data_IF_001775961909
#
_entry.id   IF_001775961909
#
_cell.length_a   1.000
_cell.length_b   1.000
_cell.length_c   1.000
_cell.angle_alpha   90.00
_cell.angle_beta   90.00
_cell.angle_gamma   90.00
#
_symmetry.space_group_name_H-M   'P 1'
#
loop_
_entity.id
_entity.type
_entity.pdbx_description
1 polymer ?
#
# COMPACT_ATOMS: atom_id res chain seq x y z
N UNK A 1 3.23 -20.51 -17.04
CA UNK A 1 2.98 -18.80 -16.07
C UNK A 1 2.14 -17.37 -16.94
N UNK A 2 0.88 -17.25 -16.65
CA UNK A 2 0.27 -16.06 -17.83
C UNK A 2 0.77 -15.09 -17.58
N UNK A 3 0.97 -14.40 -18.96
CA UNK A 3 1.25 -12.59 -18.65
C UNK A 3 0.73 -12.03 -17.85
N UNK A 4 -0.33 -12.20 -16.96
CA UNK A 4 -0.72 -11.99 -15.93
C UNK A 4 0.08 -11.62 -14.73
N UNK A 5 0.73 -12.85 -14.63
CA UNK A 5 0.99 -12.50 -13.28
C UNK A 5 2.66 -12.54 -13.67
N UNK A 6 3.19 -12.62 -14.66
CA UNK A 6 4.62 -12.12 -14.90
C UNK A 6 4.39 -10.37 -14.93
N UNK A 7 3.19 -9.88 -15.87
CA UNK A 7 3.62 -8.40 -15.24
C UNK A 7 3.31 -7.97 -14.04
N UNK A 8 2.21 -8.94 -13.31
CA UNK A 8 2.38 -7.96 -11.39
C UNK A 8 3.84 -8.46 -11.04
N UNK A 9 4.56 -9.54 -11.32
CA UNK A 9 5.89 -9.86 -10.74
C UNK A 9 6.67 -8.71 -10.73
N UNK A 10 6.83 -8.55 -12.63
CA UNK A 10 7.82 -7.13 -13.02
C UNK A 10 7.16 -5.90 -12.24
N UNK A 11 6.12 -5.79 -12.13
CA UNK A 11 5.11 -4.52 -11.37
C UNK A 11 6.05 -4.12 -9.98
N UNK A 12 6.25 -5.35 -9.64
CA UNK A 12 6.77 -5.48 -8.22
C UNK A 12 8.07 -5.30 -7.44
N UNK A 13 8.72 -5.82 -8.41
CA UNK A 13 10.02 -6.06 -8.24
C UNK A 13 10.94 -5.75 -9.66
N UNK A 14 10.61 -5.36 -10.29
CA UNK A 14 10.94 -4.86 -11.38
C UNK A 14 11.32 -5.81 -12.76
N UNK A 15 11.94 -5.84 -13.85
CA UNK A 15 11.88 -7.16 -14.92
C UNK A 15 13.02 -8.32 -14.92
N UNK A 16 13.87 -7.36 -14.22
CA UNK A 16 15.68 -7.80 -13.90
C UNK A 16 15.05 -8.79 -12.76
N UNK A 17 14.88 -8.94 -11.51
CA UNK A 17 14.17 -9.54 -10.69
C UNK A 17 13.25 -10.67 -10.95
N UNK A 18 12.22 -10.64 -11.48
CA UNK A 18 11.46 -11.43 -12.03
C UNK A 18 11.32 -12.24 -12.94
N UNK A 19 13.04 -12.18 -14.12
CA UNK A 19 13.36 -13.15 -14.89
C UNK A 19 14.52 -13.89 -14.35
N UNK A 20 15.12 -13.26 -13.17
CA UNK A 20 16.18 -14.37 -11.80
C UNK A 20 15.41 -15.46 -11.89
N UNK A 21 14.29 -14.72 -10.96
CA UNK A 21 13.15 -15.79 -10.49
C UNK A 21 12.58 -16.95 -11.46
N UNK A 22 12.11 -16.06 -12.06
CA UNK A 22 11.50 -16.95 -13.32
C UNK A 22 13.09 -18.34 -14.09
N UNK A 23 13.72 -17.90 -14.31
CA UNK A 23 14.56 -18.27 -15.15
C UNK A 23 15.73 -19.42 -14.55
N UNK A 24 15.96 -18.89 -12.84
CA UNK A 24 16.89 -19.64 -12.23
C UNK A 24 15.91 -20.52 -11.59
N UNK A 25 14.25 -20.40 -11.02
CA UNK A 25 13.86 -21.08 -10.22
C UNK A 25 14.04 -21.35 -9.19
N UNK A 26 15.34 -21.06 -8.55
CA UNK A 26 16.01 -21.25 -6.86
C UNK A 26 15.06 -20.54 -5.60
N UNK A 27 15.07 -21.24 -4.81
CA UNK A 27 14.84 -20.72 -3.83
C UNK A 27 15.79 -19.55 -2.91
N UNK A 28 14.88 -18.61 -2.35
CA UNK A 28 15.98 -17.60 -1.44
C UNK A 28 14.69 -17.43 0.33
N UNK A 29 15.56 -16.74 0.57
CA UNK A 29 15.32 -16.77 2.18
C UNK A 29 14.52 -15.12 2.28
N UNK A 30 13.88 -15.08 3.45
CA UNK A 30 12.82 -13.67 3.91
C UNK A 30 14.12 -12.44 3.63
N UNK A 31 14.85 -12.82 4.01
CA UNK A 31 15.79 -11.27 3.91
C UNK A 31 16.56 -11.29 2.31
N UNK A 32 16.38 -11.68 1.20
CA UNK A 32 16.85 -12.18 0.20
C UNK A 32 15.18 -11.50 -0.49
N UNK A 33 14.26 -11.86 0.12
CA UNK A 33 12.88 -11.39 -0.69
C UNK A 33 12.50 -10.08 -0.43
N UNK A 34 13.70 -9.83 0.39
CA UNK A 34 13.05 -8.03 1.26
C UNK A 34 14.13 -7.36 -0.20
N UNK A 35 15.40 -7.50 0.26
CA UNK A 35 16.40 -6.96 -0.74
C UNK A 35 15.94 -6.82 -2.16
N UNK A 36 14.88 -7.48 -2.42
CA UNK A 36 14.30 -7.86 -3.92
C UNK A 36 13.22 -6.99 -3.81
N UNK A 37 12.77 -6.50 -2.94
CA UNK A 37 11.37 -5.94 -3.61
C UNK A 37 10.11 -6.58 -2.80
N UNK A 38 10.02 -8.21 -2.86
CA UNK A 38 9.24 -8.66 -2.79
C UNK A 38 8.40 -8.83 -1.34
N UNK A 39 8.83 -8.69 -0.31
CA UNK A 39 8.49 -8.37 0.73
C UNK A 39 8.77 -6.68 1.42
N UNK A 40 7.77 -6.44 2.19
CA UNK A 40 8.40 -4.96 2.49
C UNK A 40 9.00 -5.17 4.00
N UNK A 41 8.85 -5.96 4.50
CA UNK A 41 9.11 -6.34 6.06
C UNK A 41 9.48 -7.75 6.04
N UNK A 42 10.29 -8.12 7.30
CA UNK A 42 10.85 -9.49 7.73
C UNK A 42 10.80 -9.54 9.30
N UNK A 43 10.43 -9.87 9.83
CA UNK A 43 10.45 -10.26 11.66
C UNK A 43 11.19 -11.76 11.93
N UNK A 44 11.40 -12.43 13.07
CA UNK A 44 11.39 -13.48 13.74
C UNK A 44 10.24 -14.36 13.29
N UNK A 45 9.79 -15.60 13.28
CA UNK A 45 8.78 -16.48 12.98
C UNK A 45 7.94 -16.40 13.97
N UNK A 46 8.16 -15.96 15.48
CA UNK A 46 7.60 -16.09 16.64
C UNK A 46 6.95 -14.74 16.45
N UNK A 47 7.53 -13.88 15.77
CA UNK A 47 7.16 -12.36 15.62
C UNK A 47 5.66 -12.02 14.96
N UNK A 48 5.74 -12.69 13.82
CA UNK A 48 5.03 -12.71 12.65
C UNK A 48 3.64 -12.08 13.00
N UNK A 49 2.73 -12.85 13.12
CA UNK A 49 1.41 -12.48 13.94
C UNK A 49 1.43 -10.91 14.57
N UNK A 50 2.09 -11.33 15.85
CA UNK A 50 2.09 -9.78 16.53
C UNK A 50 2.31 -8.55 15.93
N UNK A 51 3.75 -8.29 14.51
CA UNK A 51 3.82 -7.76 13.91
C UNK A 51 2.70 -7.32 12.89
N UNK A 52 2.21 -8.71 12.59
CA UNK A 52 0.83 -7.92 11.41
C UNK A 52 0.18 -7.42 11.83
N UNK A 53 -0.55 -7.77 13.21
CA UNK A 53 -1.69 -7.59 13.70
C UNK A 53 -1.53 -5.77 14.02
N UNK A 54 0.07 -5.54 14.86
CA UNK A 54 -0.13 -4.17 14.95
C UNK A 54 0.10 -3.28 13.53
N UNK A 55 0.35 -3.81 12.80
CA UNK A 55 0.45 -3.06 11.51
C UNK A 55 -0.91 -2.97 11.13
N UNK A 56 -1.62 -4.33 11.12
CA UNK A 56 -3.88 -3.71 10.67
C UNK A 56 -3.93 -3.22 11.81
N UNK A 57 -3.99 -2.77 12.92
CA UNK A 57 -4.02 -1.68 13.91
C UNK A 57 -3.63 -0.66 13.90
N UNK A 58 -2.57 -0.06 13.32
CA UNK A 58 -2.43 1.10 12.45
C UNK A 58 -2.42 1.98 11.72
N UNK A 59 -2.96 0.50 10.54
CA UNK A 59 -4.06 0.75 9.23
C UNK A 59 -5.26 1.51 9.58
N UNK A 60 -6.46 0.47 10.61
CA UNK A 60 -7.64 1.08 11.17
C UNK A 60 -7.20 2.67 12.21
N UNK A 61 -6.41 2.72 12.65
CA UNK A 61 -6.04 3.86 13.06
C UNK A 61 -6.37 4.88 12.55
N UNK A 62 -5.91 4.84 11.23
CA UNK A 62 -5.78 6.28 10.32
C UNK A 62 -7.31 6.28 9.31
N UNK A 63 -7.37 7.42 8.64
CA UNK A 63 -8.43 8.06 8.02
C UNK A 63 -9.58 7.22 7.27
N UNK A 64 -10.18 6.01 7.06
CA UNK A 64 -10.73 5.07 6.07
C UNK A 64 -10.94 5.23 5.14
N UNK A 65 -11.71 6.41 4.89
CA UNK A 65 -11.89 6.86 3.37
C UNK A 65 -10.27 7.20 2.69
N UNK A 66 -9.62 7.93 3.39
CA UNK A 66 -7.96 8.19 2.55
C UNK A 66 -7.92 6.99 2.39
N UNK A 67 -7.28 5.59 3.69
CA UNK A 67 -6.71 4.54 2.86
C UNK A 67 -7.56 3.41 1.87
N UNK A 68 -8.87 3.82 1.22
CA UNK A 68 -9.83 3.28 0.38
C UNK A 68 -9.22 4.04 -1.26
N UNK A 69 -9.13 5.26 -1.06
CA UNK A 69 -8.47 5.90 -2.27
C UNK A 69 -6.69 6.01 -1.88
N UNK A 70 -6.41 5.69 -1.40
CA UNK A 70 -5.20 5.22 -1.33
C UNK A 70 -4.98 3.62 -2.19
N UNK A 71 -5.35 3.14 -1.80
CA UNK A 71 -5.61 1.31 -2.47
C UNK A 71 -6.19 1.68 -3.90
N UNK A 72 -7.25 2.64 -4.51
CA UNK A 72 -8.03 2.81 -5.50
C UNK A 72 -6.72 3.81 -6.87
N UNK A 73 -6.07 4.55 -5.97
CA UNK A 73 -4.88 5.54 -6.59
C UNK A 73 -3.61 4.99 -7.10
N UNK A 74 -3.64 4.22 -6.11
CA UNK A 74 -2.14 2.83 -6.54
C UNK A 74 -2.42 2.13 -7.54
N UNK A 75 -3.93 1.23 -7.53
CA UNK A 75 -4.09 0.39 -8.86
C UNK A 75 -4.36 1.54 -9.98
N UNK A 76 -4.88 2.32 -9.90
CA UNK A 76 -5.17 3.41 -11.15
C UNK A 76 -4.21 3.50 -11.78
N UNK A 77 -3.06 3.78 -10.98
CA UNK A 77 -1.29 4.21 -11.26
C UNK A 77 -0.66 3.12 -12.20
N UNK A 78 -1.36 2.33 -12.32
CA UNK A 78 -0.48 0.83 -12.54
C UNK A 78 -0.73 0.92 -14.40
N UNK A 79 -1.92 1.46 -14.66
CA UNK A 79 -2.29 1.71 -16.38
C UNK A 79 -1.80 3.57 -16.60
N UNK A 80 -0.99 2.69 -17.40
CA UNK A 80 -0.12 3.92 -18.41
C UNK A 80 -1.29 5.35 -18.95
N UNK A 81 -2.32 5.11 -19.33
CA UNK A 81 -3.01 6.12 -19.51
C UNK A 81 -3.18 7.27 -18.67
N UNK A 82 -3.24 8.10 -19.47
CA UNK A 82 -2.91 10.00 -18.86
C UNK A 82 -4.33 9.52 -17.62
N UNK A 83 -4.11 10.61 -16.70
CA UNK A 83 -5.41 10.90 -15.56
C UNK A 83 -6.48 11.76 -16.50
N UNK A 84 -7.08 11.30 -15.98
CA UNK A 84 -8.70 12.32 -16.84
C UNK A 84 -8.60 13.92 -15.50
N UNK A 85 -9.25 14.92 -15.97
CA UNK A 85 -9.70 16.29 -15.20
C UNK A 85 -10.53 15.62 -13.74
N UNK A 86 -11.54 14.85 -14.08
CA UNK A 86 -12.28 13.81 -12.58
C UNK A 86 -11.20 13.50 -11.77
N UNK A 87 -10.37 12.42 -12.06
CA UNK A 87 -9.29 11.76 -11.77
C UNK A 87 -8.48 12.80 -10.59
N UNK A 88 -8.00 13.87 -10.70
CA UNK A 88 -7.43 14.90 -10.21
C UNK A 88 -8.21 15.37 -9.21
N UNK A 89 -9.46 16.02 -9.88
CA UNK A 89 -10.73 16.74 -8.33
C UNK A 89 -10.38 15.42 -7.35
N UNK A 90 -11.32 14.27 -7.89
CA UNK A 90 -11.10 13.48 -6.87
C UNK A 90 -9.67 12.95 -5.73
N UNK A 91 -8.84 12.91 -6.28
CA UNK A 91 -7.62 13.56 -5.18
C UNK A 91 -7.69 14.43 -4.74
N UNK A 92 -8.44 15.58 -4.27
CA UNK A 92 -9.11 16.54 -3.49
C UNK A 92 -9.79 16.02 -2.57
N UNK A 93 -10.90 15.67 -3.08
CA UNK A 93 -12.06 15.38 -2.33
C UNK A 93 -11.89 14.71 -0.42
N UNK A 94 -10.97 14.21 -0.40
CA UNK A 94 -10.73 14.02 1.08
C UNK A 94 -10.85 15.24 1.95
N UNK A 95 -10.68 16.46 0.96
CA UNK A 95 -10.46 18.13 2.02
C UNK A 95 -12.52 18.21 2.45
N UNK A 96 -13.00 17.91 1.57
CA UNK A 96 -14.33 17.65 2.13
C UNK A 96 -15.39 17.05 2.98
N UNK A 97 -14.61 16.40 3.63
CA UNK A 97 -14.85 15.08 4.94
C UNK A 97 -14.97 15.79 5.66
N UNK A 98 -15.71 14.89 6.73
CA UNK A 98 -15.66 14.75 8.27
C UNK A 98 -14.39 14.63 8.48
N UNK A 99 -13.56 13.41 8.40
CA UNK A 99 -12.52 12.78 8.78
C UNK A 99 -11.18 13.82 8.94
N UNK A 100 -11.58 14.81 7.29
CA UNK A 100 -10.29 15.52 6.89
C UNK A 100 -10.40 16.58 8.29
N UNK A 101 -11.62 17.01 8.94
CA UNK A 101 -12.01 17.68 10.12
C UNK A 101 -11.58 17.25 11.10
N UNK A 102 -11.62 16.01 11.37
CA UNK A 102 -11.46 15.45 12.72
C UNK A 102 -9.77 15.21 12.81
N UNK A 103 -9.49 14.76 11.84
CA UNK A 103 -7.76 14.59 11.43
C UNK A 103 -7.06 16.03 11.72
N UNK A 104 -7.59 17.03 11.44
CA UNK A 104 -6.98 19.20 11.34
C UNK A 104 -7.23 19.24 12.62
N UNK A 105 -8.15 18.81 13.06
CA UNK A 105 -8.47 19.36 14.83
C UNK A 105 -8.04 18.37 15.89
N UNK A 106 -7.45 17.51 15.50
CA UNK A 106 -6.36 16.36 16.40
C UNK A 106 -5.20 17.01 16.25
N UNK A 107 -4.80 17.09 14.62
CA UNK A 107 -3.24 17.00 14.93
C UNK A 107 -2.47 18.70 15.72
N UNK A 108 -3.90 20.07 15.45
CA UNK A 108 -3.57 21.32 16.47
C UNK A 108 -3.88 20.95 17.78
N UNK A 109 -4.72 20.07 18.23
CA UNK A 109 -4.55 19.99 19.66
C UNK A 109 -4.07 18.98 20.12
N UNK A 110 -2.67 18.24 19.59
CA UNK A 110 -2.39 17.12 19.82
C UNK A 110 -2.75 16.14 20.06
N UNK A 111 -4.13 15.65 19.67
CA UNK A 111 -4.83 14.69 20.32
C UNK A 111 -5.03 13.30 19.03
N UNK A 112 -5.21 12.16 19.86
CA UNK A 112 -5.25 11.40 18.89
C UNK A 112 -6.67 11.37 18.48
N UNK A 113 -6.81 11.03 16.44
CA UNK A 113 -8.06 11.50 16.18
C UNK A 113 -8.89 10.01 16.60
N UNK A 114 -10.40 10.05 15.88
CA UNK A 114 -11.41 9.37 16.35
C UNK A 114 -11.97 9.25 14.68
N UNK A 115 -11.68 8.65 13.70
CA UNK A 115 -12.14 9.05 12.59
C UNK A 115 -13.33 8.02 12.41
N UNK A 116 -14.08 8.32 10.99
CA UNK A 116 -15.77 7.57 11.39
C UNK A 116 -15.60 7.05 9.49
N UNK A 117 -14.78 7.55 9.09
CA UNK A 117 -15.08 7.15 7.29
C UNK A 117 -16.30 8.01 6.67
N UNK A 118 -16.68 9.47 7.22
CA UNK A 118 -17.23 10.02 6.11
C UNK A 118 -16.66 11.33 5.65
#
# INVERSE_FOLDING_TARGET
MAYAEIASLISLAGEATALEILLEGRVFDAREAKDKGLVTRVVADDAVEAEARATAQRIADGAPLVARWHKKFARRLRSPLPLSAAEYDEGFACFGTEDFQIGYKAFLSKAKPVFKGK
#
